data_IF_962143343234
#
_entry.id   IF_962143343234
#
_cell.length_a   1.000
_cell.length_b   1.000
_cell.length_c   1.000
_cell.angle_alpha   90.00
_cell.angle_beta   90.00
_cell.angle_gamma   90.00
#
_symmetry.space_group_name_H-M   'P 1'
#
loop_
_entity.id
_entity.type
_entity.pdbx_description
1 polymer ?
#
# COMPACT_ATOMS: atom_id res chain seq x y z
N UNK A 1 -2.44 1.81 14.00
CA UNK A 1 -2.25 0.09 14.21
C UNK A 1 -1.88 -0.53 12.84
N UNK A 2 -1.10 -1.13 13.03
CA UNK A 2 -0.86 -2.23 11.20
C UNK A 2 -2.80 -2.38 11.06
N UNK A 3 -2.92 -2.62 9.52
CA UNK A 3 -4.38 -2.86 9.39
C UNK A 3 -3.89 -4.24 7.86
N UNK A 4 -4.40 -5.09 8.03
CA UNK A 4 -4.63 -5.96 6.67
C UNK A 4 -5.61 -5.65 5.89
N UNK A 5 -5.22 -5.01 4.62
CA UNK A 5 -6.62 -4.84 3.45
C UNK A 5 -6.08 -6.03 1.91
N UNK A 6 -7.28 -6.12 1.42
CA UNK A 6 -7.27 -7.17 0.62
C UNK A 6 -7.31 -6.10 -0.88
N UNK A 7 -6.24 -6.16 -1.82
CA UNK A 7 -6.22 -5.89 -3.47
C UNK A 7 -7.56 -6.34 -4.09
N UNK A 8 -8.70 -5.30 -4.39
CA UNK A 8 -9.62 -5.70 -5.29
C UNK A 8 -9.21 -5.65 -6.87
N UNK A 9 -7.99 -4.27 -6.76
CA UNK A 9 -7.42 -4.40 -8.61
C UNK A 9 -6.10 -4.53 -9.07
N UNK A 10 -5.99 -5.08 -9.72
CA UNK A 10 -4.31 -5.44 -9.97
C UNK A 10 -3.95 -3.65 -9.77
N UNK A 11 -2.66 -3.43 -9.61
CA UNK A 11 -1.83 -2.11 -9.64
C UNK A 11 -0.23 -2.60 -9.90
N UNK A 12 0.32 -2.03 -11.21
CA UNK A 12 1.13 -1.74 -11.57
C UNK A 12 1.48 -0.48 -11.08
N UNK A 13 2.75 -0.37 -10.62
CA UNK A 13 3.56 0.36 -10.07
C UNK A 13 4.63 1.26 -11.31
N UNK A 14 4.08 2.58 -11.16
CA UNK A 14 4.34 3.62 -12.12
C UNK A 14 5.81 4.36 -12.08
N UNK A 15 6.29 4.75 -10.18
CA UNK A 15 6.88 5.34 -9.69
C UNK A 15 7.96 4.27 -8.86
N UNK A 16 9.29 4.88 -8.97
CA UNK A 16 10.24 3.76 -7.91
C UNK A 16 9.76 3.74 -6.56
N UNK A 17 8.65 4.98 -5.89
CA UNK A 17 8.41 4.83 -4.81
C UNK A 17 7.01 4.20 -4.78
N UNK A 18 6.71 3.40 -5.70
CA UNK A 18 4.96 2.69 -5.88
C UNK A 18 5.56 0.69 -6.23
N UNK A 19 4.62 0.15 -4.93
CA UNK A 19 4.51 -1.43 -5.52
C UNK A 19 3.34 -1.75 -6.03
N UNK A 20 3.79 -2.46 -6.87
CA UNK A 20 2.93 -3.72 -8.09
C UNK A 20 2.44 -4.28 -7.11
N UNK A 21 0.87 -4.25 -7.18
CA UNK A 21 0.36 -5.53 -6.64
C UNK A 21 -0.75 -6.66 -7.14
N UNK A 22 -1.52 -7.56 -6.93
CA UNK A 22 -2.24 -8.27 -7.41
C UNK A 22 -3.57 -8.62 -7.10
N UNK A 23 -4.92 -8.61 -7.48
CA UNK A 23 -5.93 -9.22 -7.00
C UNK A 23 -5.79 -10.25 -6.18
N UNK A 24 -6.25 -10.31 -4.66
CA UNK A 24 -6.88 -11.21 -3.82
C UNK A 24 -5.13 -11.16 -3.13
N UNK A 25 -4.30 -9.93 -2.98
CA UNK A 25 -2.81 -9.92 -2.94
C UNK A 25 -3.04 -9.23 -1.36
N UNK A 26 -2.83 -9.82 0.20
CA UNK A 26 -3.15 -8.86 1.06
C UNK A 26 -1.96 -7.99 1.91
N UNK A 27 -2.46 -6.68 1.33
CA UNK A 27 -1.29 -6.05 1.80
C UNK A 27 -1.53 -5.31 3.98
N UNK A 28 -0.65 -4.57 4.00
CA UNK A 28 -0.53 -4.72 5.59
C UNK A 28 -0.12 -3.10 5.50
N UNK A 29 -1.81 -2.27 5.85
CA UNK A 29 -1.19 -0.77 5.97
C UNK A 29 -0.59 -0.37 6.75
N UNK A 30 0.54 -0.05 6.90
CA UNK A 30 1.00 0.61 8.64
C UNK A 30 0.81 2.29 8.82
N UNK A 31 0.48 2.75 7.92
CA UNK A 31 -0.13 4.14 7.94
C UNK A 31 -1.17 4.59 7.02
N UNK A 32 -1.83 5.34 7.27
CA UNK A 32 -2.83 5.42 6.50
C UNK A 32 -2.81 7.14 6.89
N UNK A 33 -3.87 7.99 5.89
CA UNK A 33 -3.45 9.42 5.43
C UNK A 33 -4.50 10.49 6.75
N UNK A 34 -3.46 9.74 7.93
CA UNK A 34 -3.73 10.72 9.12
C UNK A 34 -3.00 12.24 9.90
N UNK A 35 -1.93 11.76 8.99
CA UNK A 35 -0.60 13.08 8.88
C UNK A 35 -0.79 14.62 7.93
N UNK A 36 -0.80 13.78 6.83
CA UNK A 36 -0.81 14.66 5.90
C UNK A 36 -2.03 15.50 5.03
N UNK A 37 -2.85 14.42 5.21
CA UNK A 37 -4.45 14.48 4.18
C UNK A 37 -4.14 14.62 2.86
N UNK A 38 -2.93 14.03 1.87
CA UNK A 38 -2.60 14.23 0.94
C UNK A 38 -2.97 13.05 -0.11
N UNK A 39 -3.67 12.05 0.56
CA UNK A 39 -4.68 10.61 -0.57
C UNK A 39 -3.18 9.41 -0.78
N UNK A 40 -2.16 9.94 0.24
CA UNK A 40 -1.31 8.47 -0.16
C UNK A 40 -1.23 7.27 1.25
N UNK A 41 -1.36 6.18 0.91
CA UNK A 41 -1.10 5.06 2.40
C UNK A 41 -0.07 4.33 2.49
N UNK A 42 0.90 4.34 3.82
CA UNK A 42 2.11 3.69 3.25
C UNK A 42 1.99 2.06 4.09
N UNK A 43 2.09 1.16 3.19
CA UNK A 43 2.10 0.00 3.43
C UNK A 43 3.50 -0.97 3.68
N UNK A 44 3.30 -2.69 3.58
CA UNK A 44 4.41 -3.42 3.26
C UNK A 44 3.53 -4.79 2.94
N UNK A 45 4.02 -5.24 1.65
CA UNK A 45 3.85 -6.34 1.22
C UNK A 45 5.11 -7.32 1.22
N UNK A 46 4.79 -9.02 1.67
CA UNK A 46 5.55 -9.82 2.16
C UNK A 46 6.72 -9.09 2.98
N UNK A 47 6.50 -8.41 3.97
CA UNK A 47 7.39 -7.91 5.55
C UNK A 47 8.61 -7.20 4.87
N UNK A 48 8.19 -6.29 3.33
CA UNK A 48 8.92 -5.39 2.66
C UNK A 48 8.31 -4.02 2.38
N UNK A 49 9.24 -2.60 3.28
CA UNK A 49 8.35 -1.98 3.73
C UNK A 49 8.33 -0.73 2.34
N UNK A 50 7.18 0.09 1.84
CA UNK A 50 7.17 1.05 1.26
C UNK A 50 5.98 1.71 1.07
N UNK A 51 5.76 2.79 0.56
CA UNK A 51 4.68 3.77 0.28
C UNK A 51 3.85 3.33 -0.86
N UNK A 52 2.77 3.46 -1.40
CA UNK A 52 2.06 4.11 -2.23
C UNK A 52 0.60 4.83 -2.33
N UNK A 53 0.60 5.19 -3.87
CA UNK A 53 -0.98 5.97 -4.07
C UNK A 53 -2.57 5.14 -3.93
#
# INVERSE_FOLDING_TARGET
MAETVWAIHKFDAEADDEISFNVDEPIIVTQKDELYQDGWWEYTINNVDHKSQ
#
